data_IF_034113094492
#
_entry.id   IF_034113094492
#
_cell.length_a   1.000
_cell.length_b   1.000
_cell.length_c   1.000
_cell.angle_alpha   90.00
_cell.angle_beta   90.00
_cell.angle_gamma   90.00
#
_symmetry.space_group_name_H-M   'P 1'
#
loop_
_entity.id
_entity.type
_entity.pdbx_description
1 polymer ?
#
# COMPACT_ATOMS: atom_id res chain seq x y z
N UNK A 1 5.32 -22.83 2.10
CA UNK A 1 5.60 -23.84 0.74
C UNK A 1 4.07 -24.05 0.05
N UNK A 2 4.21 -24.20 -1.23
CA UNK A 2 3.06 -24.12 -1.90
C UNK A 2 3.30 -25.34 -3.06
N UNK A 3 2.73 -26.78 -3.47
CA UNK A 3 2.83 -27.60 -4.48
C UNK A 3 2.39 -27.35 -5.88
N UNK A 4 3.15 -27.19 -6.43
CA UNK A 4 2.55 -27.27 -8.05
C UNK A 4 2.85 -28.42 -9.25
N UNK A 5 2.22 -28.91 -9.70
CA UNK A 5 2.32 -30.15 -9.84
C UNK A 5 3.23 -31.10 -9.33
N UNK A 6 3.07 -31.44 -8.34
CA UNK A 6 4.09 -32.38 -7.10
C UNK A 6 5.28 -31.60 -6.78
N UNK A 7 5.74 -30.49 -7.20
CA UNK A 7 6.73 -29.79 -6.80
C UNK A 7 6.55 -29.16 -6.15
N UNK A 8 7.82 -28.77 -4.87
CA UNK A 8 7.49 -28.01 -3.94
C UNK A 8 8.30 -26.53 -4.32
N UNK A 9 7.71 -25.43 -4.41
CA UNK A 9 7.65 -24.02 -4.57
C UNK A 9 7.84 -23.47 -3.13
N UNK A 10 8.95 -22.68 -2.95
CA UNK A 10 9.11 -21.86 -1.77
C UNK A 10 8.38 -19.94 -2.39
N UNK A 11 7.54 -19.56 -1.83
CA UNK A 11 6.66 -18.46 -1.88
C UNK A 11 7.05 -17.75 -0.60
N UNK A 12 6.58 -16.44 -0.81
CA UNK A 12 6.53 -15.88 0.30
C UNK A 12 5.65 -16.59 1.79
N UNK A 13 5.96 -15.74 2.91
CA UNK A 13 4.85 -16.48 3.69
C UNK A 13 3.30 -14.98 3.34
N UNK A 14 2.23 -15.56 3.93
CA UNK A 14 1.29 -14.20 3.53
C UNK A 14 1.78 -12.83 4.46
N UNK A 15 2.49 -13.04 5.56
CA UNK A 15 2.72 -11.12 5.82
C UNK A 15 3.76 -10.84 5.00
N UNK A 16 5.02 -11.63 4.60
CA UNK A 16 5.94 -11.04 3.57
C UNK A 16 4.88 -10.68 2.28
N UNK A 17 4.21 -11.56 1.95
CA UNK A 17 3.33 -11.19 0.25
C UNK A 17 2.72 -9.98 0.50
N UNK A 18 1.62 -10.05 1.80
CA UNK A 18 1.37 -8.41 2.00
C UNK A 18 2.26 -7.22 2.31
N UNK A 19 3.05 -7.44 2.83
CA UNK A 19 4.29 -6.54 2.79
C UNK A 19 4.60 -5.87 1.32
N UNK A 20 4.98 -7.40 0.58
CA UNK A 20 5.62 -6.66 -0.86
C UNK A 20 4.09 -5.94 -1.54
N UNK A 21 3.09 -6.62 -1.74
CA UNK A 21 2.08 -6.01 -2.30
C UNK A 21 2.24 -4.66 -1.96
N UNK A 22 1.74 -3.67 -0.42
CA UNK A 22 2.17 -2.60 -0.68
C UNK A 22 2.99 -2.09 -0.66
N UNK A 23 4.43 -2.23 -0.66
CA UNK A 23 5.33 -1.63 -0.43
C UNK A 23 5.55 -1.35 -2.66
N UNK A 24 4.74 -2.75 -3.22
CA UNK A 24 4.83 -2.66 -4.63
C UNK A 24 4.02 -1.83 -5.16
N UNK A 25 2.81 -1.25 -4.25
CA UNK A 25 1.68 -0.33 -4.63
C UNK A 25 2.25 0.97 -4.68
N UNK A 26 2.87 1.40 -3.45
CA UNK A 26 3.25 2.64 -2.97
C UNK A 26 4.31 2.98 -4.41
N UNK A 27 5.19 2.10 -4.29
CA UNK A 27 6.05 2.09 -5.83
C UNK A 27 5.78 2.66 -7.04
N UNK A 28 4.36 1.76 -6.93
CA UNK A 28 3.21 2.25 -8.55
C UNK A 28 3.09 3.43 -8.17
N UNK A 29 2.40 4.25 -7.11
CA UNK A 29 1.80 5.22 -6.70
C UNK A 29 2.84 6.49 -7.24
N UNK A 30 4.04 6.33 -6.49
CA UNK A 30 5.02 7.20 -6.55
C UNK A 30 5.70 7.71 -8.05
N UNK A 31 5.89 6.11 -8.58
CA UNK A 31 6.41 6.58 -10.30
C UNK A 31 5.68 6.24 -11.81
N UNK A 32 4.60 5.13 -11.39
CA UNK A 32 3.97 4.46 -12.52
C UNK A 32 2.58 4.85 -12.77
N UNK A 33 1.76 5.14 -11.66
CA UNK A 33 0.55 5.53 -11.58
C UNK A 33 -0.16 4.23 -10.86
N UNK A 34 -1.22 4.17 -10.19
CA UNK A 34 -1.38 3.30 -9.12
C UNK A 34 -3.20 3.62 -9.21
N UNK A 35 -4.05 2.36 -9.37
CA UNK A 35 -5.55 1.97 -9.67
C UNK A 35 -5.62 1.33 -8.96
N UNK A 36 -7.55 1.13 -8.63
CA UNK A 36 -8.26 0.61 -7.89
C UNK A 36 -8.17 -1.31 -7.78
N UNK A 37 -7.46 -1.23 -8.66
CA UNK A 37 -7.02 -3.14 -9.21
C UNK A 37 -5.53 -3.52 -7.56
N UNK A 38 -4.69 -2.71 -7.49
CA UNK A 38 -4.05 -3.29 -6.04
C UNK A 38 -4.79 -2.51 -4.85
N UNK A 39 -5.69 -2.04 -4.78
CA UNK A 39 -6.07 -1.69 -3.47
C UNK A 39 -7.31 -3.26 -3.44
N UNK A 40 -7.84 -3.94 -4.63
CA UNK A 40 -8.64 -4.89 -4.59
C UNK A 40 -7.98 -6.05 -4.16
N UNK A 41 -6.77 -6.12 -4.92
CA UNK A 41 -6.23 -7.14 -5.11
C UNK A 41 -5.16 -7.44 -2.97
N UNK A 42 -4.86 -6.57 -2.24
CA UNK A 42 -4.90 -5.94 -0.92
C UNK A 42 -6.04 -6.69 -0.03
N UNK A 43 -7.23 -6.05 -0.38
CA UNK A 43 -8.44 -6.25 0.24
C UNK A 43 -8.99 -7.95 -0.06
N UNK A 44 -8.22 -8.63 -1.12
CA UNK A 44 -8.96 -9.85 -1.26
C UNK A 44 -7.54 -10.46 -0.95
N UNK A 45 -6.40 -10.24 -0.65
CA UNK A 45 -5.38 -11.03 0.23
C UNK A 45 -6.09 -10.95 1.52
N UNK A 46 -6.01 -9.62 2.11
CA UNK A 46 -6.68 -10.00 3.73
C UNK A 46 -7.63 -10.98 3.64
N UNK A 47 -8.42 -10.77 2.91
CA UNK A 47 -9.74 -11.74 3.48
C UNK A 47 -9.27 -13.09 3.38
N UNK A 48 -8.52 -13.82 2.63
CA UNK A 48 -8.27 -14.97 2.30
C UNK A 48 -7.58 -15.43 3.88
N UNK A 49 -6.40 -14.56 3.53
CA UNK A 49 -5.23 -14.96 4.75
C UNK A 49 -5.76 -14.88 6.27
N UNK A 50 -6.23 -14.38 6.37
CA UNK A 50 -7.37 -13.20 7.73
C UNK A 50 -6.55 -13.03 8.85
N UNK A 51 -6.26 -14.69 9.63
CA UNK A 51 -5.14 -14.46 10.93
C UNK A 51 -4.01 -15.30 10.37
N UNK A 52 -3.62 -15.43 9.20
CA UNK A 52 -1.99 -15.67 9.06
C UNK A 52 -1.07 -14.33 8.82
N UNK A 53 -1.64 -13.42 8.89
CA UNK A 53 -0.98 -12.16 8.38
C UNK A 53 -0.92 -11.64 9.83
N UNK A 54 0.53 -11.38 9.98
CA UNK A 54 0.84 -10.64 11.06
C UNK A 54 1.15 -9.11 10.98
N UNK A 55 0.05 -8.09 11.40
CA UNK A 55 0.08 -6.96 10.94
C UNK A 55 0.67 -6.05 11.82
N UNK A 56 0.70 -6.27 12.86
CA UNK A 56 2.10 -5.94 13.83
C UNK A 56 3.64 -5.99 13.36
N UNK A 57 3.92 -6.65 12.71
CA UNK A 57 4.88 -6.66 11.74
C UNK A 57 4.95 -5.54 10.64
N UNK A 58 3.98 -6.12 10.00
CA UNK A 58 3.57 -4.75 8.99
C UNK A 58 3.48 -3.81 9.31
N UNK A 59 3.01 -2.99 10.47
CA UNK A 59 2.66 -1.75 10.79
C UNK A 59 3.99 -1.23 11.29
N UNK A 60 4.28 -2.40 11.89
CA UNK A 60 5.79 -1.98 12.69
C UNK A 60 7.26 -1.67 11.18
N UNK A 61 7.30 -2.53 9.93
CA UNK A 61 7.85 -2.27 9.17
C UNK A 61 7.57 -0.71 8.61
N UNK A 62 6.16 -0.40 8.21
CA UNK A 62 5.18 0.80 7.71
C UNK A 62 5.89 2.15 8.59
N UNK A 63 5.93 1.97 9.76
CA UNK A 63 6.16 2.95 10.32
C UNK A 63 7.71 3.32 10.05
N UNK A 64 8.41 2.36 10.30
CA UNK A 64 10.11 2.71 10.29
C UNK A 64 10.14 3.32 8.86
N UNK A 65 9.62 2.80 7.57
CA UNK A 65 9.44 2.97 6.16
C UNK A 65 8.87 4.58 5.74
N UNK A 66 8.26 5.02 6.76
CA UNK A 66 7.40 6.13 6.79
C UNK A 66 5.97 6.31 5.86
N UNK A 67 5.43 4.78 5.70
CA UNK A 67 4.52 3.92 4.76
C UNK A 67 3.05 4.09 5.26
N UNK A 68 3.33 4.15 6.74
CA UNK A 68 2.38 3.90 7.20
C UNK A 68 1.02 5.19 7.00
N UNK A 69 0.94 5.99 6.95
CA UNK A 69 -0.17 7.03 6.11
C UNK A 69 -0.86 6.40 4.86
N UNK A 70 0.06 6.14 4.00
CA UNK A 70 -0.05 5.54 2.56
C UNK A 70 -1.20 3.91 2.95
N UNK A 71 -0.82 3.22 3.78
CA UNK A 71 -1.59 1.89 3.93
C UNK A 71 -2.65 2.44 4.89
N UNK A 72 -3.20 3.48 5.91
CA UNK A 72 -4.24 3.64 6.73
C UNK A 72 -4.94 4.34 5.66
N UNK A 73 -4.68 4.94 4.72
CA UNK A 73 -5.61 5.73 4.06
C UNK A 73 -6.17 4.55 2.95
N UNK A 74 -5.18 3.59 2.42
CA UNK A 74 -5.53 2.46 1.67
C UNK A 74 -6.61 1.97 1.96
N UNK A 75 -6.63 1.55 3.26
CA UNK A 75 -7.34 0.70 4.32
C UNK A 75 -8.52 1.35 4.56
N UNK A 76 -8.69 2.60 5.05
CA UNK A 76 -9.65 3.22 4.91
C UNK A 76 -10.65 3.36 3.67
N UNK A 77 -10.01 3.15 2.22
CA UNK A 77 -10.80 3.56 1.01
C UNK A 77 -11.01 1.60 1.01
N UNK A 78 -10.85 0.60 1.32
CA UNK A 78 -10.70 -0.61 1.43
C UNK A 78 -12.32 -0.63 2.02
N UNK A 79 -12.17 -0.33 3.60
CA UNK A 79 -13.29 -0.24 4.28
C UNK A 79 -14.66 0.23 3.93
N UNK A 80 -14.43 2.00 3.32
CA UNK A 80 -15.78 2.89 3.31
C UNK A 80 -16.52 2.31 1.70
N UNK A 81 -15.38 1.85 0.72
CA UNK A 81 -15.65 1.81 -1.11
C UNK A 81 -15.62 0.45 -1.35
N UNK A 82 -15.17 -0.21 0.03
CA UNK A 82 -14.57 -1.94 -0.92
C UNK A 82 -15.21 -2.65 -0.70
N UNK A 83 -15.96 -2.55 0.77
CA UNK A 83 -16.67 -3.31 2.05
C UNK A 83 -15.44 -4.36 3.00
N UNK A 84 -14.01 -3.99 2.89
CA UNK A 84 -13.44 -4.53 3.76
C UNK A 84 -13.32 -4.70 5.15
N UNK A 85 -13.92 -5.51 6.01
CA UNK A 85 -14.45 -5.48 7.38
C UNK A 85 -12.87 -5.82 7.66
N UNK A 86 -11.47 -4.82 8.09
CA UNK A 86 -10.33 -5.11 8.62
C UNK A 86 -10.70 -5.72 9.62
N UNK A 87 -11.21 -5.59 10.62
CA UNK A 87 -10.98 -5.60 12.28
C UNK A 87 -11.49 -7.65 11.97
N UNK A 88 -12.18 -7.97 10.78
CA UNK A 88 -12.35 -9.36 10.87
C UNK A 88 -10.56 -10.18 10.58
N UNK A 89 -9.76 -9.13 9.72
CA UNK A 89 -8.39 -9.71 9.32
C UNK A 89 -7.75 -9.78 9.99
N UNK A 90 -8.30 -9.15 11.76
CA UNK A 90 -6.82 -8.99 12.35
C UNK A 90 -5.79 -7.21 12.46
N UNK A 91 -6.27 -6.86 11.38
CA UNK A 91 -5.86 -5.18 11.20
C UNK A 91 -6.68 -4.57 12.07
N UNK A 92 -5.56 -3.49 12.98
CA UNK A 92 -6.34 -2.75 13.69
C UNK A 92 -5.24 -1.55 13.62
N UNK A 93 -5.93 -0.01 12.76
CA UNK A 93 -5.71 0.91 12.20
C UNK A 93 -5.58 1.85 13.31
N UNK A 94 -4.91 2.15 14.30
CA UNK A 94 -4.70 3.52 15.43
C UNK A 94 -4.89 4.50 14.61
N UNK A 95 -4.60 4.83 13.06
CA UNK A 95 -4.28 6.32 13.15
C UNK A 95 -5.30 6.47 11.97
N UNK A 96 -6.50 5.50 11.45
CA UNK A 96 -7.59 5.85 10.43
C UNK A 96 -8.22 7.06 10.86
N UNK A 97 -8.35 7.35 12.02
CA UNK A 97 -9.31 8.66 12.30
C UNK A 97 -8.32 10.34 11.88
N UNK A 98 -6.95 9.71 11.40
CA UNK A 98 -6.63 10.93 11.43
C UNK A 98 -6.00 10.86 9.88
N UNK A 99 -6.24 9.97 9.24
CA UNK A 99 -6.01 9.99 7.62
C UNK A 99 -6.89 10.82 6.80
N UNK A 100 -6.78 11.44 6.22
CA UNK A 100 -8.12 11.41 4.93
C UNK A 100 -7.47 10.60 3.83
N UNK A 101 -8.44 9.80 3.23
CA UNK A 101 -8.56 9.13 2.17
C UNK A 101 -8.68 9.66 0.82
N UNK A 102 -9.34 10.62 0.82
CA UNK A 102 -9.90 11.08 -0.49
C UNK A 102 -9.04 11.97 -1.51
N UNK A 103 -7.63 12.54 -0.76
CA UNK A 103 -6.94 12.77 -1.86
C UNK A 103 -6.77 11.51 -2.84
N UNK A 104 -5.93 10.60 -1.68
CA UNK A 104 -5.29 9.21 -2.59
C UNK A 104 -6.77 8.09 -3.52
N UNK A 105 -7.56 8.65 -2.91
CA UNK A 105 -9.39 8.47 -3.30
C UNK A 105 -8.87 8.87 -5.06
N UNK A 106 -9.10 10.11 -5.27
CA UNK A 106 -8.92 10.56 -6.37
C UNK A 106 -8.22 10.39 -7.30
N UNK A 107 -6.96 10.54 -6.73
CA UNK A 107 -5.77 10.13 -7.91
C UNK A 107 -5.84 8.23 -8.14
N UNK A 108 -6.47 7.56 -7.41
CA UNK A 108 -6.70 6.25 -7.83
C UNK A 108 -7.70 6.23 -8.63
N UNK A 109 -8.82 7.28 -8.86
CA UNK A 109 -9.70 7.17 -9.73
C UNK A 109 -10.02 7.79 -11.26
N UNK A 110 -8.85 8.98 -10.87
CA UNK A 110 -8.31 9.48 -12.09
C UNK A 110 -6.95 8.22 -12.63
N UNK A 111 -6.38 7.55 -12.43
CA UNK A 111 -5.55 6.61 -12.90
C UNK A 111 -6.45 5.36 -13.36
N UNK A 112 -7.11 5.12 -13.40
CA UNK A 112 -8.47 4.06 -13.39
C UNK A 112 -7.58 3.16 -13.38
N UNK A 113 -8.34 1.67 -13.64
CA UNK A 113 -8.23 0.32 -13.17
C UNK A 113 -6.36 -0.02 -13.47
N UNK A 114 -5.86 0.99 -14.09
CA UNK A 114 -4.08 0.44 -13.98
C UNK A 114 -3.15 1.38 -13.68
N UNK A 115 -3.92 2.62 -13.47
CA UNK A 115 -2.90 3.83 -13.22
C UNK A 115 -2.53 4.60 -14.46
N UNK A 116 -2.18 5.35 -14.95
CA UNK A 116 -1.70 6.72 -15.72
C UNK A 116 0.04 6.79 -15.46
N UNK A 117 1.27 6.45 -15.99
CA UNK A 117 2.45 7.21 -15.81
C UNK A 117 2.27 8.50 -16.84
N UNK A 118 2.59 9.69 -16.50
CA UNK A 118 2.86 10.51 -16.76
C UNK A 118 3.88 11.24 -15.68
N UNK A 119 4.77 12.41 -16.27
CA UNK A 119 5.84 13.09 -15.03
C UNK A 119 5.49 13.96 -14.30
N UNK A 120 4.02 14.61 -14.39
CA UNK A 120 3.49 15.35 -13.50
C UNK A 120 2.57 14.26 -12.61
N UNK A 121 2.49 13.05 -12.80
CA UNK A 121 2.59 12.17 -11.39
C UNK A 121 3.54 12.19 -10.67
N UNK A 122 4.08 12.44 -10.92
CA UNK A 122 5.20 12.00 -9.68
C UNK A 122 5.53 13.15 -8.63
N UNK A 123 5.05 14.64 -9.45
CA UNK A 123 4.58 15.67 -8.57
C UNK A 123 3.07 15.68 -7.85
N UNK A 124 2.16 15.13 -8.66
CA UNK A 124 1.07 14.87 -8.15
C UNK A 124 0.42 13.71 -6.56
N UNK A 125 1.84 12.99 -6.69
CA UNK A 125 2.10 11.37 -5.92
C UNK A 125 2.06 12.58 -4.54
N UNK A 126 3.58 13.03 -4.76
CA UNK A 126 3.94 13.81 -3.72
C UNK A 126 3.15 15.00 -2.39
N UNK A 127 2.21 15.72 -3.35
CA UNK A 127 1.46 16.16 -2.97
C UNK A 127 -0.07 15.76 -2.29
N UNK A 128 -0.09 14.50 -2.81
CA UNK A 128 -1.06 13.81 -2.02
C UNK A 128 -1.33 12.93 -0.76
N UNK A 129 0.14 12.57 -0.60
CA UNK A 129 0.68 12.16 0.49
C UNK A 129 0.71 13.27 1.63
N UNK A 130 1.35 14.45 1.12
CA UNK A 130 1.19 15.23 2.09
C UNK A 130 -0.19 16.28 2.51
N UNK A 131 -0.96 15.73 1.53
CA UNK A 131 -2.48 16.15 1.92
C UNK A 131 -2.94 15.37 2.80
N UNK A 132 -3.05 13.77 2.66
CA UNK A 132 -3.42 13.12 3.33
C UNK A 132 -2.66 12.98 4.93
N UNK A 133 -1.61 13.63 4.99
CA UNK A 133 -0.63 13.57 6.60
C UNK A 133 -0.92 14.72 6.85
N UNK A 134 -2.17 15.53 7.11
CA UNK A 134 -2.73 16.71 8.04
C UNK A 134 -1.36 17.02 8.67
N UNK A 135 -0.75 17.53 8.26
CA UNK A 135 0.48 18.50 8.80
C UNK A 135 1.99 17.93 9.17
N UNK A 136 2.23 16.92 8.83
CA UNK A 136 3.40 16.65 8.82
C UNK A 136 4.15 16.47 7.42
N UNK A 137 5.08 17.29 7.43
CA UNK A 137 6.60 17.48 6.20
C UNK A 137 7.28 16.19 6.16
N UNK A 138 7.06 15.60 5.12
CA UNK A 138 7.84 14.47 4.53
C UNK A 138 8.34 14.36 3.13
N UNK A 139 9.29 14.35 2.66
CA UNK A 139 9.87 14.34 1.27
C UNK A 139 10.43 12.69 0.99
N UNK A 140 8.91 12.22 -0.26
CA UNK A 140 8.89 10.74 -0.32
C UNK A 140 10.22 10.07 -1.17
N UNK A 141 11.11 11.33 -1.70
CA UNK A 141 12.02 10.74 -1.63
C UNK A 141 12.97 10.20 -1.37
N UNK A 142 13.41 10.66 0.09
CA UNK A 142 14.02 9.78 1.17
C UNK A 142 14.08 8.72 1.83
N UNK A 143 12.44 8.63 1.47
CA UNK A 143 11.97 7.09 1.96
C UNK A 143 12.40 6.14 1.28
N UNK A 144 12.40 6.51 -0.25
CA UNK A 144 12.30 5.54 -1.22
C UNK A 144 13.61 4.83 -1.68
N UNK A 145 15.11 5.56 -1.16
CA UNK A 145 16.37 5.63 -1.52
C UNK A 145 16.90 5.06 -0.56
N UNK A 146 16.44 4.79 1.08
CA UNK A 146 16.34 4.24 1.68
C UNK A 146 15.79 2.68 1.88
N UNK A 147 15.07 2.11 0.68
CA UNK A 147 14.40 1.17 0.65
C UNK A 147 15.11 0.00 -0.27
N UNK A 148 15.41 0.63 -1.05
CA UNK A 148 15.40 0.36 -2.47
C UNK A 148 17.13 0.95 -3.02
N UNK A 149 18.39 0.31 -2.05
CA UNK A 149 19.51 1.39 -2.30
C UNK A 149 20.00 0.86 -3.46
N UNK A 150 19.66 0.50 -4.69
CA UNK A 150 19.88 -0.06 -6.59
C UNK A 150 18.89 0.16 -7.56
N UNK A 151 18.06 1.05 -7.28
CA UNK A 151 17.01 0.91 -8.21
C UNK A 151 17.13 2.14 -8.67
N UNK A 152 18.22 3.31 -8.54
CA UNK A 152 18.22 4.77 -9.56
C UNK A 152 18.99 4.65 -10.45
N UNK A 153 19.37 3.19 -11.11
CA UNK A 153 19.87 3.40 -12.22
C UNK A 153 19.21 2.90 -13.18
N UNK A 154 18.73 3.10 -14.00
CA UNK A 154 18.06 3.60 -15.25
C UNK A 154 16.96 4.40 -15.52
#
# INVERSE_FOLDING_TARGET
MSQIEGVDIKTLSPTDHMFYLICHSFKHFLHSGFGIRQVCDMVMMAKHYTTRIDWREIQDKLAQLRMDTFFSALAKIGREYLGCSWEKTGYVDYTQERVDCMPLLVDLLEGGVYGGSTMARRHSANMTLEAARRGKKATASSVWSSLFPGCFLI
#
